data_IF_645373163307
#
_entry.id   IF_645373163307
#
_cell.length_a   1.000
_cell.length_b   1.000
_cell.length_c   1.000
_cell.angle_alpha   90.00
_cell.angle_beta   90.00
_cell.angle_gamma   90.00
#
_symmetry.space_group_name_H-M   'P 1'
#
loop_
_entity.id
_entity.type
_entity.pdbx_description
1 polymer ?
#
# COMPACT_ATOMS: atom_id res chain seq x y z
N UNK A 1 -12.06 0.02 -22.29
CA UNK A 1 -11.43 0.93 -21.72
C UNK A 1 -10.53 0.45 -20.93
N UNK A 2 -9.09 0.51 -21.36
CA UNK A 2 -8.33 -0.11 -20.86
C UNK A 2 -7.22 0.17 -19.15
N UNK A 3 -7.74 -0.34 -18.42
CA UNK A 3 -7.74 -0.74 -16.96
C UNK A 3 -5.57 -0.26 -16.55
N UNK A 4 -5.67 -0.62 -17.75
CA UNK A 4 -4.34 -0.78 -17.76
C UNK A 4 -3.08 0.93 -17.78
N UNK A 5 -3.92 1.52 -18.54
CA UNK A 5 -3.21 2.96 -18.76
C UNK A 5 -3.53 3.38 -17.27
N UNK A 6 -4.73 3.53 -16.67
CA UNK A 6 -5.10 4.18 -15.63
C UNK A 6 -4.13 4.27 -14.55
N UNK A 7 -3.76 2.72 -14.65
CA UNK A 7 -2.66 2.42 -13.45
C UNK A 7 -1.47 2.99 -13.88
N UNK A 8 -0.93 3.13 -14.61
CA UNK A 8 0.27 3.90 -14.99
C UNK A 8 0.15 5.32 -15.12
N UNK A 9 -0.72 5.88 -15.24
CA UNK A 9 -1.11 7.13 -14.76
C UNK A 9 -0.91 7.59 -13.30
N UNK A 10 -2.25 6.70 -12.83
CA UNK A 10 -1.68 6.77 -11.08
C UNK A 10 -0.77 6.52 -10.64
N UNK A 11 0.37 5.71 -11.02
CA UNK A 11 1.77 5.14 -10.67
C UNK A 11 2.56 6.68 -10.65
N UNK A 12 2.38 7.37 -11.78
CA UNK A 12 2.98 8.20 -12.11
C UNK A 12 2.91 9.60 -10.92
N UNK A 13 1.36 10.07 -10.88
CA UNK A 13 1.06 10.78 -9.87
C UNK A 13 1.16 10.54 -8.62
N UNK A 14 1.15 9.05 -8.00
CA UNK A 14 2.00 8.89 -6.79
C UNK A 14 3.74 8.85 -6.89
N UNK A 15 4.55 9.07 -7.73
CA UNK A 15 5.76 8.68 -7.76
C UNK A 15 6.15 10.37 -7.50
N UNK A 16 5.26 11.72 -8.37
CA UNK A 16 5.07 12.82 -8.06
C UNK A 16 5.09 13.28 -7.09
N UNK A 17 3.87 12.85 -6.47
CA UNK A 17 3.48 13.09 -4.80
C UNK A 17 4.42 12.38 -3.80
N UNK A 18 5.57 11.67 -4.22
CA UNK A 18 6.07 11.12 -3.19
C UNK A 18 7.47 12.02 -3.36
N UNK A 19 7.78 12.45 -4.21
CA UNK A 19 9.34 13.55 -4.59
C UNK A 19 8.91 14.70 -3.88
N UNK A 20 7.49 15.63 -3.79
CA UNK A 20 7.09 16.52 -3.27
C UNK A 20 7.27 16.10 -1.76
N UNK A 21 6.96 14.97 -1.60
CA UNK A 21 6.91 14.38 0.46
C UNK A 21 8.16 14.40 0.97
N UNK A 22 9.54 14.00 -0.70
CA UNK A 22 10.67 13.94 0.19
C UNK A 22 11.24 15.18 0.19
N UNK A 23 11.39 16.10 -0.48
CA UNK A 23 12.19 17.12 -0.48
C UNK A 23 10.99 18.35 0.66
N UNK A 24 10.00 17.98 0.64
CA UNK A 24 9.29 18.74 1.87
C UNK A 24 9.55 17.85 3.29
N UNK A 25 10.54 16.94 3.22
CA UNK A 25 11.39 15.91 4.56
C UNK A 25 9.54 15.79 5.29
N UNK A 26 8.73 15.16 4.47
CA UNK A 26 7.58 14.54 4.72
C UNK A 26 7.44 13.12 5.51
N UNK A 27 8.51 12.15 5.99
CA UNK A 27 8.84 11.01 6.01
C UNK A 27 7.47 10.53 6.20
N UNK A 28 6.77 11.13 7.18
CA UNK A 28 5.26 10.16 7.03
C UNK A 28 4.39 9.93 5.97
N UNK A 29 4.13 11.12 5.33
CA UNK A 29 3.29 11.41 3.80
C UNK A 29 4.22 10.40 2.79
N UNK A 30 5.55 11.03 2.59
CA UNK A 30 6.65 9.81 1.87
C UNK A 30 6.21 8.09 1.75
N UNK A 31 5.94 7.59 3.40
CA UNK A 31 5.67 6.47 3.27
C UNK A 31 4.48 6.05 3.16
N UNK A 32 3.25 6.96 3.49
CA UNK A 32 2.17 6.53 3.28
C UNK A 32 2.08 6.54 1.38
N UNK A 33 2.39 7.68 0.52
CA UNK A 33 2.49 7.06 -0.70
C UNK A 33 3.02 5.84 -1.17
N UNK A 34 4.29 5.56 -0.82
CA UNK A 34 4.79 4.54 -1.12
C UNK A 34 4.24 3.05 -0.51
N UNK A 35 3.18 2.99 0.55
CA UNK A 35 2.24 2.24 0.60
C UNK A 35 0.96 2.01 -0.07
N UNK A 36 0.38 3.07 -0.77
CA UNK A 36 -0.18 2.82 -2.02
C UNK A 36 0.58 2.61 -3.16
N UNK A 37 1.09 3.27 -3.48
CA UNK A 37 1.91 2.49 -4.77
C UNK A 37 2.33 1.07 -4.67
N UNK A 38 2.55 -0.02 -3.82
CA UNK A 38 2.50 -1.37 -3.57
C UNK A 38 1.42 -1.76 -3.96
N UNK A 39 0.08 -1.24 -3.35
CA UNK A 39 -1.01 -1.87 -3.33
C UNK A 39 -1.04 -1.66 -4.58
N UNK A 40 -1.16 -0.95 -5.88
CA UNK A 40 -0.96 -0.75 -7.35
C UNK A 40 -0.53 -1.52 -8.01
N UNK A 41 0.75 -1.93 -7.69
CA UNK A 41 1.86 -2.23 -8.07
C UNK A 41 0.95 -3.96 -8.13
N UNK A 42 0.28 -4.47 -6.92
CA UNK A 42 0.15 -5.97 -6.31
C UNK A 42 -1.60 -5.44 -7.50
N UNK A 43 -2.21 -5.03 -7.33
CA UNK A 43 -2.89 -4.70 -8.44
C UNK A 43 -3.12 -4.97 -10.03
N UNK A 44 -1.89 -4.67 -10.26
CA UNK A 44 -1.11 -4.72 -11.64
C UNK A 44 -0.69 -6.22 -12.06
N UNK A 45 -0.74 -6.75 -10.92
CA UNK A 45 -0.23 -8.37 -11.14
C UNK A 45 1.45 -8.42 -10.94
N UNK A 46 1.94 -7.49 -10.53
CA UNK A 46 3.28 -7.01 -10.33
C UNK A 46 3.78 -7.40 -8.71
N UNK A 47 3.31 -8.31 -7.88
CA UNK A 47 3.48 -9.04 -6.94
C UNK A 47 4.61 -9.14 -6.28
N UNK A 48 5.51 -9.34 -7.20
CA UNK A 48 7.41 -8.92 -6.34
C UNK A 48 7.28 -7.92 -6.15
N UNK A 49 7.56 -6.73 -6.85
CA UNK A 49 7.35 -5.65 -6.83
C UNK A 49 6.86 -5.11 -5.07
N UNK A 50 5.83 -5.14 -5.48
CA UNK A 50 4.36 -5.08 -4.38
C UNK A 50 4.93 -5.32 -2.93
N UNK A 51 5.79 -6.99 -2.64
CA UNK A 51 6.40 -7.69 -1.26
C UNK A 51 7.52 -6.59 -1.48
N UNK A 52 8.32 -6.35 -1.91
CA UNK A 52 9.68 -5.54 -1.53
C UNK A 52 9.09 -4.04 -1.39
N UNK A 53 8.60 -3.85 -1.57
CA UNK A 53 7.98 -2.02 -1.23
C UNK A 53 7.81 -2.40 0.04
N UNK A 54 6.68 -3.16 0.62
CA UNK A 54 6.09 -3.56 1.78
C UNK A 54 7.69 -4.20 2.72
N UNK A 55 8.17 -4.41 2.22
CA UNK A 55 9.81 -5.15 3.15
C UNK A 55 10.47 -4.09 3.41
N UNK A 56 10.73 -2.75 2.00
CA UNK A 56 11.48 -1.84 2.63
C UNK A 56 10.82 -0.98 3.91
N UNK A 57 9.23 -0.83 3.70
CA UNK A 57 8.41 -0.18 4.35
C UNK A 57 8.42 -0.53 5.88
N UNK A 58 8.47 -1.76 6.24
CA UNK A 58 8.93 -2.44 7.23
C UNK A 58 9.83 -2.56 8.08
N UNK A 59 11.03 -2.18 7.43
CA UNK A 59 12.30 -1.78 7.66
C UNK A 59 12.42 -0.51 8.08
N UNK A 60 11.53 0.21 7.08
CA UNK A 60 11.69 1.74 7.54
C UNK A 60 10.71 2.37 9.14
N UNK A 61 10.14 1.42 9.40
CA UNK A 61 9.22 1.65 10.68
C UNK A 61 8.85 0.19 10.86
N UNK A 62 9.19 -0.15 11.79
CA UNK A 62 9.11 -2.07 11.98
C UNK A 62 7.84 -1.87 13.38
N UNK A 63 7.13 -0.99 13.73
CA UNK A 63 5.68 -0.80 14.46
C UNK A 63 5.00 -0.13 13.55
N UNK A 64 4.70 -0.03 11.82
CA UNK A 64 3.61 -0.05 11.32
C UNK A 64 3.39 -1.00 11.16
N UNK A 65 2.11 -1.43 11.20
CA UNK A 65 1.46 -2.63 11.23
C UNK A 65 0.76 -3.05 9.75
N UNK A 66 0.96 -2.03 8.83
CA UNK A 66 -0.10 -2.11 7.75
C UNK A 66 0.86 -2.64 6.42
N UNK A 67 2.50 -2.83 6.22
CA UNK A 67 2.77 -3.86 5.12
C UNK A 67 2.88 -4.70 6.09
N UNK A 68 2.67 -5.66 6.94
CA UNK A 68 2.61 -6.90 7.52
C UNK A 68 1.14 -7.45 7.15
N UNK A 69 0.29 -6.61 7.15
CA UNK A 69 -1.03 -7.02 7.11
C UNK A 69 -0.87 -7.09 5.27
N UNK A 70 -0.52 -6.00 4.47
CA UNK A 70 -0.50 -6.12 3.29
C UNK A 70 0.56 -7.54 2.91
N UNK A 71 1.34 -7.99 2.92
CA UNK A 71 2.18 -8.81 2.88
C UNK A 71 1.19 -10.00 3.35
N UNK A 72 0.89 -10.24 4.48
CA UNK A 72 0.22 -11.34 4.76
C UNK A 72 -1.01 -11.42 3.74
N UNK A 73 -1.65 -10.57 3.54
CA UNK A 73 -3.05 -10.69 2.18
C UNK A 73 -2.23 -11.15 0.96
N UNK A 74 -1.08 -11.02 0.80
CA UNK A 74 -0.75 -11.40 -0.77
C UNK A 74 0.18 -12.54 -0.21
N UNK A 75 0.54 -12.75 0.36
CA UNK A 75 1.08 -14.75 0.81
C UNK A 75 0.07 -15.46 1.25
N UNK A 76 -0.80 -15.31 1.36
CA UNK A 76 -2.72 -15.86 1.62
C UNK A 76 -2.81 -16.00 0.08
N UNK A 77 -2.89 -14.92 -0.81
CA UNK A 77 -3.46 -15.37 -2.36
C UNK A 77 -2.45 -16.01 -3.38
N UNK A 78 -1.29 -15.69 -2.80
CA UNK A 78 0.09 -16.80 -2.98
C UNK A 78 -0.08 -18.16 -3.11
N UNK A 79 -0.74 -18.55 -2.04
CA UNK A 79 -0.95 -19.72 -1.40
C UNK A 79 -0.09 -20.88 -0.44
N UNK A 80 0.59 -19.04 -0.09
CA UNK A 80 1.96 -19.20 1.14
C UNK A 80 1.31 -18.92 2.33
N UNK A 81 0.89 -19.83 3.01
CA UNK A 81 -0.20 -20.24 4.33
C UNK A 81 0.56 -19.54 5.13
N UNK A 82 2.29 -20.49 5.38
CA UNK A 82 3.13 -20.11 6.55
C UNK A 82 3.19 -18.95 6.75
N UNK A 83 4.18 -18.44 5.32
CA UNK A 83 4.14 -17.00 5.14
C UNK A 83 3.60 -16.15 6.10
N UNK A 84 1.66 -16.19 5.30
CA UNK A 84 0.76 -15.54 5.38
C UNK A 84 0.33 -15.37 7.10
N UNK A 85 0.75 -16.31 7.91
CA UNK A 85 0.83 -16.39 9.23
C UNK A 85 1.54 -15.65 10.05
N UNK A 86 2.64 -15.78 9.76
CA UNK A 86 3.79 -15.49 9.93
C UNK A 86 3.80 -13.85 10.07
N UNK A 87 2.82 -13.66 8.98
CA UNK A 87 2.93 -11.75 8.67
C UNK A 87 1.85 -11.60 9.75
N UNK A 88 0.74 -11.89 9.51
CA UNK A 88 -0.55 -11.59 10.29
C UNK A 88 -0.30 -12.21 11.54
N UNK A 89 0.59 -12.58 12.31
CA UNK A 89 0.84 -12.72 13.61
C UNK A 89 1.84 -11.40 13.71
N UNK A 90 2.56 -10.72 13.45
CA UNK A 90 3.06 -9.50 13.50
C UNK A 90 1.99 -8.60 13.47
N UNK A 91 1.24 -8.32 12.46
CA UNK A 91 -0.12 -7.60 12.46
C UNK A 91 -0.53 -7.57 13.56
N UNK A 92 -0.96 -8.23 13.80
CA UNK A 92 -1.85 -9.05 15.46
C UNK A 92 -1.36 -7.95 16.64
N UNK A 93 0.27 -8.39 16.52
CA UNK A 93 1.22 -7.70 17.54
C UNK A 93 1.04 -6.30 17.66
N UNK A 94 1.37 -5.74 16.60
CA UNK A 94 1.36 -4.51 16.46
C UNK A 94 0.39 -3.54 16.18
N UNK A 95 -0.75 -4.36 15.45
CA UNK A 95 -2.11 -3.43 15.69
C UNK A 95 -3.53 -3.19 17.07
N UNK A 96 -3.12 -2.12 17.72
CA UNK A 96 -3.89 -2.19 18.94
C UNK A 96 -5.01 -2.39 18.37
N UNK A 97 -5.72 -3.41 19.49
CA UNK A 97 -7.17 -4.16 19.83
C UNK A 97 -7.85 -2.66 18.84
N UNK A 98 -8.11 -1.50 18.58
CA UNK A 98 -9.12 -0.75 18.03
C UNK A 98 -8.70 -0.20 17.00
N UNK A 99 -7.95 -0.50 16.18
CA UNK A 99 -7.73 -0.12 14.57
C UNK A 99 -8.51 -1.21 13.68
N UNK A 100 -9.67 0.05 13.19
CA UNK A 100 -10.55 -0.96 12.42
C UNK A 100 -9.60 -0.71 11.31
N UNK A 101 -9.31 -2.08 10.87
CA UNK A 101 -8.28 -2.51 9.62
C UNK A 101 -9.35 -1.89 8.03
N UNK A 102 -10.40 -2.12 8.51
CA UNK A 102 -11.34 -1.99 7.24
C UNK A 102 -11.58 0.00 7.06
N UNK A 103 -11.37 0.68 7.80
CA UNK A 103 -11.44 1.57 7.29
C UNK A 103 -10.01 2.38 6.74
N UNK A 104 -8.99 1.79 6.63
CA UNK A 104 -8.06 2.05 5.60
C UNK A 104 -8.07 1.57 4.65
N UNK A 105 -8.23 -0.02 4.09
CA UNK A 105 -8.54 -0.59 3.22
C UNK A 105 -9.14 0.69 2.44
N UNK A 106 -10.82 1.20 3.45
CA UNK A 106 -11.70 1.93 2.36
C UNK A 106 -11.70 3.02 2.10
N UNK A 107 -10.30 3.85 2.63
CA UNK A 107 -9.96 5.42 2.54
C UNK A 107 -8.85 5.33 1.79
N UNK A 108 -7.89 4.22 1.72
CA UNK A 108 -7.32 4.70 0.78
C UNK A 108 -7.26 4.28 -0.88
N UNK A 109 -8.31 3.35 -0.63
CA UNK A 109 -9.07 2.36 -2.03
C UNK A 109 -9.70 3.76 -2.99
N UNK A 110 -10.80 4.63 -1.47
CA UNK A 110 -11.91 5.89 -1.54
C UNK A 110 -11.22 6.65 -2.18
N UNK A 111 -10.00 7.27 -1.69
CA UNK A 111 -8.96 8.18 -2.16
C UNK A 111 -8.28 7.97 -3.41
N UNK A 112 -7.87 6.55 -3.45
CA UNK A 112 -7.52 6.62 -5.11
C UNK A 112 -8.45 6.71 -5.96
N UNK A 113 -9.88 6.28 -5.39
CA UNK A 113 -10.94 6.43 -6.65
C UNK A 113 -11.25 8.05 -6.88
N UNK A 114 -11.20 8.52 -5.73
CA UNK A 114 -11.51 10.33 -5.83
C UNK A 114 -10.26 11.08 -6.72
N UNK A 115 -9.07 10.48 -7.12
CA UNK A 115 -8.25 10.88 -7.76
C UNK A 115 -8.74 10.32 -9.10
N UNK A 116 -9.54 9.63 -9.55
CA UNK A 116 -10.30 9.53 -10.65
C UNK A 116 -11.33 9.81 -11.40
N UNK A 117 -11.73 11.02 -10.30
CA UNK A 117 -13.23 11.62 -10.36
C UNK A 117 -13.11 13.12 -10.56
N UNK A 118 -12.03 13.71 -10.80
CA UNK A 118 -12.07 15.54 -10.84
C UNK A 118 -11.62 15.78 -12.34
N UNK A 119 -11.70 14.92 -13.82
CA UNK A 119 -11.72 15.69 -14.69
C UNK A 119 -13.18 15.42 -15.43
N UNK A 120 -13.85 16.78 -15.12
CA UNK A 120 -14.93 17.10 -16.10
C UNK A 120 -15.65 18.47 -15.26
N UNK A 121 -15.57 19.69 -15.73
CA UNK A 121 -16.25 20.47 -15.92
C UNK A 121 -15.14 21.10 -17.09
#
# INVERSE_FOLDING_TARGET
MDRFGEGEAVVRRLQEALDIAEEENKVKEARDVRLIMAQIHFLQKNVEEALKSYQELSKEDPKDFRPYFCRGMIYSLLDRNEEAKQQFAKYRELSPKKFEVEGYLRTSLSRMKLFGSNEKS
#
